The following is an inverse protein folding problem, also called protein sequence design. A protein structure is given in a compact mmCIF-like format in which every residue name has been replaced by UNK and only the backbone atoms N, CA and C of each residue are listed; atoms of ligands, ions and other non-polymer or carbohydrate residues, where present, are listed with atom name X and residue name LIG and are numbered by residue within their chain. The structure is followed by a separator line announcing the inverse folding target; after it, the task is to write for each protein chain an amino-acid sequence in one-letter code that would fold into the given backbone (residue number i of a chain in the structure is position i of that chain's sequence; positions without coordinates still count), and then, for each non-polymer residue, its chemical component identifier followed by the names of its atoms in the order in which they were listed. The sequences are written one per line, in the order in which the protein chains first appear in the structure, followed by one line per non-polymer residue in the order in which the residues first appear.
data_IF_015019262522
#
_entry.id   IF_015019262522
#
_cell.length_a   1.000
_cell.length_b   1.000
_cell.length_c   1.000
_cell.angle_alpha   90.00
_cell.angle_beta   90.00
_cell.angle_gamma   90.00
#
_symmetry.space_group_name_H-M   'P 1'
#
loop_
_entity.id
_entity.type
_entity.pdbx_description
1 polymer ?
#
# COMPACT_ATOMS: atom_id res chain seq x y z
N UNK A 1 -6.58 9.16 -3.76
CA UNK A 1 -5.55 8.12 -3.46
C UNK A 1 -4.33 7.44 -4.63
N UNK A 2 -3.55 7.78 -4.59
CA UNK A 2 -2.74 7.17 -5.67
C UNK A 2 -1.94 5.76 -5.50
N UNK A 3 -1.27 4.97 -5.93
CA UNK A 3 -0.98 3.79 -5.84
C UNK A 3 0.65 4.14 -5.46
N UNK A 4 1.53 5.33 -5.42
CA UNK A 4 2.57 5.96 -4.81
C UNK A 4 2.60 6.00 -3.52
N UNK A 5 1.39 6.73 -3.14
CA UNK A 5 1.09 7.42 -1.54
C UNK A 5 0.45 5.90 -0.85
N UNK A 6 0.20 4.78 -1.23
CA UNK A 6 -0.13 4.19 -0.34
C UNK A 6 1.00 3.04 -0.49
N UNK A 7 1.98 2.91 -1.27
CA UNK A 7 3.10 2.11 -1.33
C UNK A 7 4.26 3.30 -0.85
N UNK A 8 3.86 4.40 0.00
CA UNK A 8 4.92 4.77 0.38
C UNK A 8 4.81 5.19 2.06
N UNK A 9 3.59 4.74 2.16
CA UNK A 9 3.13 4.00 3.54
C UNK A 9 3.59 2.99 4.05
N UNK A 10 3.89 1.85 3.06
CA UNK A 10 4.10 0.73 3.56
C UNK A 10 5.83 0.89 3.69
N UNK A 11 6.70 1.86 2.90
CA UNK A 11 7.76 1.72 3.05
C UNK A 11 8.20 2.63 3.83
N UNK A 12 7.31 3.49 4.37
CA UNK A 12 7.49 4.33 5.93
C UNK A 12 7.15 3.43 7.21
N UNK A 13 6.39 2.40 6.80
CA UNK A 13 6.51 1.50 7.85
C UNK A 13 6.53 -0.08 7.26
N UNK A 14 7.59 -0.57 8.18
CA UNK A 14 8.48 -2.05 7.24
C UNK A 14 7.42 -2.96 8.56
N UNK A 15 7.24 -4.06 7.87
CA UNK A 15 6.31 -5.13 8.50
C UNK A 15 4.81 -4.77 7.98
N UNK A 16 4.25 -5.73 8.64
CA UNK A 16 3.04 -5.84 8.07
C UNK A 16 2.30 -4.79 9.27
N UNK A 17 1.44 -4.35 8.44
CA UNK A 17 0.39 -3.52 8.93
C UNK A 17 -0.97 -3.31 8.28
N UNK A 18 -1.87 -3.12 9.42
CA UNK A 18 -3.37 -3.37 8.69
C UNK A 18 -3.87 -1.78 8.52
N UNK A 19 -4.94 -2.38 7.70
CA UNK A 19 -5.80 -1.39 6.64
C UNK A 19 -6.43 -0.39 7.83
N UNK A 20 -6.64 -0.37 9.29
CA UNK A 20 -6.78 0.88 9.86
C UNK A 20 -5.64 1.95 9.99
N UNK A 21 -4.65 0.74 10.03
CA UNK A 21 -3.20 1.90 10.29
C UNK A 21 -3.12 2.61 8.72
N UNK A 22 -3.37 2.34 7.85
CA UNK A 22 -3.20 2.83 6.21
C UNK A 22 -4.35 4.04 6.22
N UNK A 23 -5.77 3.53 6.96
CA UNK A 23 -6.58 4.76 6.83
C UNK A 23 -5.96 5.59 7.65
N UNK A 24 -5.28 5.71 8.56
CA UNK A 24 -5.03 6.32 9.43
C UNK A 24 -4.01 7.21 9.19
N UNK A 25 -3.01 6.93 8.33
CA UNK A 25 -1.81 7.06 7.63
C UNK A 25 -2.31 8.18 6.67
N UNK A 26 -3.55 7.82 6.10
CA UNK A 26 -4.15 8.94 4.86
C UNK A 26 -4.79 9.76 5.51
N UNK A 27 -4.17 9.84 6.71
CA UNK A 27 -5.31 11.13 7.52
C UNK A 27 -6.91 10.77 6.79
N UNK A 28 -7.68 9.46 7.03
CA UNK A 28 -9.09 9.47 6.59
C UNK A 28 -9.66 9.71 5.75
N UNK A 29 -9.12 10.40 4.30
CA UNK A 29 -9.81 11.16 3.28
C UNK A 29 -10.14 10.33 2.36
N UNK A 30 -10.45 8.98 2.60
CA UNK A 30 -11.27 8.15 1.89
C UNK A 30 -11.99 7.57 2.84
N UNK A 31 -12.75 6.82 2.24
CA UNK A 31 -13.61 5.75 3.11
C UNK A 31 -12.92 4.66 3.14
N UNK A 32 -13.67 3.75 4.40
CA UNK A 32 -12.43 2.69 4.48
C UNK A 32 -13.13 1.28 3.25
N UNK A 33 -14.22 1.63 2.88
CA UNK A 33 -14.12 0.28 1.70
C UNK A 33 -13.31 0.86 0.14
N UNK A 34 -13.15 1.91 0.20
CA UNK A 34 -11.95 2.41 -1.11
C UNK A 34 -10.37 1.71 -0.22
N UNK A 35 -10.09 1.82 0.83
CA UNK A 35 -9.01 1.67 1.16
C UNK A 35 -8.99 0.23 1.20
N UNK A 36 -9.93 -0.62 1.69
CA UNK A 36 -9.91 -1.87 1.18
C UNK A 36 -9.85 -2.91 -0.09
N UNK A 37 -10.47 -2.18 -0.71
CA UNK A 37 -10.80 -1.99 -2.34
C UNK A 37 -9.27 -1.75 -3.25
N UNK A 38 -8.61 -1.17 -2.68
CA UNK A 38 -7.26 -0.43 -3.15
C UNK A 38 -6.25 -1.45 -2.82
N UNK A 39 -6.41 -1.76 -1.52
CA UNK A 39 -4.94 -2.60 -1.18
C UNK A 39 -5.17 -4.15 -1.63
N UNK A 40 -6.58 -4.52 -2.02
CA UNK A 40 -7.07 -6.01 -2.33
C UNK A 40 -6.31 -5.75 -3.62
N UNK A 41 -6.73 -4.85 -4.53
CA UNK A 41 -6.51 -4.56 -6.02
C UNK A 41 -4.72 -4.82 -6.35
N UNK A 42 -4.02 -4.04 -4.98
CA UNK A 42 -2.33 -4.32 -5.07
C UNK A 42 -1.94 -5.80 -4.98
N UNK A 43 -2.48 -6.31 -4.13
CA UNK A 43 -2.34 -7.99 -3.52
C UNK A 43 -2.57 -8.22 -4.88
N UNK A 44 -3.26 -8.24 -5.53
CA UNK A 44 -3.88 -8.98 -6.82
C UNK A 44 -2.79 -8.91 -7.92
N UNK A 45 -2.13 -7.81 -7.90
CA UNK A 45 -0.76 -7.24 -8.78
C UNK A 45 0.17 -8.05 -8.20
N UNK A 46 0.62 -8.10 -6.95
CA UNK A 46 2.00 -8.72 -6.17
C UNK A 46 2.40 -7.61 -5.93
N UNK A 47 1.85 -6.51 -5.25
CA UNK A 47 2.45 -5.30 -4.70
C UNK A 47 2.90 -5.16 -3.22
N UNK A 48 1.53 -6.22 -2.99
CA UNK A 48 1.36 -6.50 -1.21
C UNK A 48 1.19 -7.71 -1.22
N UNK A 49 1.30 -8.22 0.36
CA UNK A 49 1.56 -9.90 0.47
C UNK A 49 0.49 -9.66 1.82
N UNK A 50 -0.55 -10.74 2.34
CA UNK A 50 -0.72 -11.08 3.41
C UNK A 50 -0.20 -11.60 4.64
N UNK A 51 -0.36 -11.30 5.68
CA UNK A 51 0.46 -11.84 6.78
C UNK A 51 -0.80 -12.96 7.52
N UNK A 52 0.25 -13.85 7.87
CA UNK A 52 -0.36 -15.44 8.00
C UNK A 52 -1.99 -14.64 8.60
N UNK A 53 -1.80 -14.22 9.74
CA UNK A 53 -2.63 -13.54 10.70
C UNK A 53 -1.62 -12.34 11.67
N UNK A 54 -2.59 -11.65 12.12
CA UNK A 54 -2.15 -10.62 13.46
C UNK A 54 -2.86 -10.53 14.60
N UNK A 55 -4.13 -10.54 13.82
CA UNK A 55 -5.30 -10.65 15.14
C UNK A 55 -6.48 -11.59 14.87
N UNK A 56 -7.04 -11.79 15.45
CA UNK A 56 -8.72 -12.48 15.18
C UNK A 56 -9.39 -11.55 14.12
N UNK A 57 -9.64 -11.64 12.99
CA UNK A 57 -10.57 -11.16 12.35
C UNK A 57 -9.60 -9.93 11.46
N UNK A 58 -8.04 -9.80 11.76
CA UNK A 58 -7.57 -8.74 10.97
C UNK A 58 -6.77 -9.34 9.94
N UNK A 59 -6.37 -8.64 8.58
CA UNK A 59 -5.66 -8.68 7.95
C UNK A 59 -4.55 -7.57 7.67
N UNK A 60 -3.59 -8.68 7.94
CA UNK A 60 -2.31 -7.11 7.36
C UNK A 60 -1.59 -7.41 6.48
N UNK A 61 -1.06 -6.19 5.85
CA UNK A 61 -0.30 -6.69 4.72
C UNK A 61 1.16 -6.14 4.83
N UNK A 62 2.00 -6.44 3.91
CA UNK A 62 3.18 -6.19 3.74
C UNK A 62 3.59 -5.90 2.13
N UNK A 63 4.61 -4.58 2.35
CA UNK A 63 5.00 -4.67 0.69
C UNK A 63 5.91 -5.63 0.16
N UNK A 64 5.54 -6.11 -1.47
CA UNK A 64 6.53 -7.79 -1.50
C UNK A 64 7.92 -6.64 -2.26
N UNK A 65 8.53 -7.89 -2.55
CA UNK A 65 9.83 -7.05 -3.39
C UNK A 65 9.14 -6.06 -4.74
N UNK A 66 8.52 -7.13 -5.33
CA UNK A 66 7.63 -6.17 -6.34
C UNK A 66 7.22 -4.53 -6.06
N UNK A 67 6.57 -4.62 -5.07
CA UNK A 67 6.30 -3.11 -4.41
C UNK A 67 7.25 -2.24 -4.06
N UNK A 68 8.29 -3.03 -3.51
CA UNK A 68 9.54 -1.50 -3.83
C UNK A 68 10.14 -1.61 -4.74
N UNK A 69 10.00 -2.27 -5.49
CA UNK A 69 10.84 -1.95 -7.14
C UNK A 69 9.69 -1.30 -8.11
N UNK A 70 8.26 -1.34 -7.92
CA UNK A 70 7.31 -0.46 -8.35
C UNK A 70 7.64 0.68 -7.50
N UNK A 71 7.40 0.99 -6.45
CA UNK A 71 8.00 2.53 -5.87
C UNK A 71 8.99 2.85 -5.51
N UNK A 72 10.31 2.26 -6.17
CA UNK A 72 11.41 3.01 -6.46
C UNK A 72 10.94 3.24 -7.64
N UNK A 73 10.78 2.88 -8.71
CA UNK A 73 10.41 3.03 -10.06
C UNK A 73 9.91 4.34 -10.32
N UNK A 74 8.70 4.09 -9.35
CA UNK A 74 7.86 5.49 -9.42
C UNK A 74 8.57 7.41 -8.89
N UNK A 75 9.74 7.00 -7.80
CA UNK A 75 10.58 7.98 -7.42
C UNK A 75 11.76 8.17 -7.92
N UNK A 76 12.22 7.07 -8.86
CA UNK A 76 13.78 7.60 -9.40
C UNK A 76 12.79 7.70 -10.93
N UNK A 77 11.79 7.55 -11.15
CA UNK A 77 10.85 8.14 -12.48
C UNK A 77 11.53 9.95 -12.71
N UNK A 78 11.98 9.97 -13.88
CA UNK A 78 12.24 11.45 -14.12
C UNK A 78 11.00 11.89 -14.13
N UNK A 79 10.28 13.18 -13.78
CA UNK A 79 9.18 13.78 -13.93
C UNK A 79 9.46 13.90 -15.35
N UNK A 80 8.18 13.40 -15.60
CA UNK A 80 7.21 13.15 -17.30
C UNK A 80 6.44 14.38 -17.56
N UNK A 81 7.37 14.94 -19.06
CA UNK A 81 6.82 16.20 -19.52
C UNK A 81 5.79 15.72 -20.05
N UNK A 82 4.49 16.45 -19.43
CA UNK A 82 3.27 16.12 -20.45
C UNK A 82 3.43 16.32 -21.92
N UNK A 83 3.00 16.09 -23.20
CA UNK A 83 3.17 16.39 -24.16
C UNK A 83 1.19 16.37 -24.96
#
# INVERSE_FOLDING_TARGET
MTKQQVLGVFARNPGFITPDQIFEALQRRLDRRSVYSYLLRLKRQGLLETGAHVRRGHLAYRMTERGHARLKYFRSRPRQIPW
#
